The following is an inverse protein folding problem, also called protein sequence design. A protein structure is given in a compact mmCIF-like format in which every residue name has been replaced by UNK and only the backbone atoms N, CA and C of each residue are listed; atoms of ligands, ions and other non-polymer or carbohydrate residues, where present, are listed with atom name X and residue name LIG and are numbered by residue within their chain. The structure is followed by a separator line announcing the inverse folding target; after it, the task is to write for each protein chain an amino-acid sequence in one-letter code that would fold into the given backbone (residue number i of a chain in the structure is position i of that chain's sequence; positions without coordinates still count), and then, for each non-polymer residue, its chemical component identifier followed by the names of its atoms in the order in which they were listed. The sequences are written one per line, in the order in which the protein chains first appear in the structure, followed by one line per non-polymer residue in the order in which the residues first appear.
data_IF_911960020749
#
_entry.id   IF_911960020749
#
_cell.length_a   1.000
_cell.length_b   1.000
_cell.length_c   1.000
_cell.angle_alpha   90.00
_cell.angle_beta   90.00
_cell.angle_gamma   90.00
#
_symmetry.space_group_name_H-M   'P 1'
#
loop_
_entity.id
_entity.type
_entity.pdbx_description
1 polymer ?
#
# COMPACT_ATOMS: atom_id res chain seq x y z
N UNK A 1 -15.13 24.34 -5.34
CA UNK A 1 -14.76 23.41 -4.77
C UNK A 1 -13.38 23.01 -3.96
N UNK A 2 -13.69 22.73 -3.10
CA UNK A 2 -12.83 22.67 -1.91
C UNK A 2 -11.82 21.33 -1.94
N UNK A 3 -10.92 22.03 -0.88
CA UNK A 3 -9.38 21.39 -1.23
C UNK A 3 -9.37 20.80 -0.04
N UNK A 4 -9.31 18.99 -0.07
CA UNK A 4 -9.45 18.14 0.85
C UNK A 4 -7.96 17.41 1.08
N UNK A 5 -7.43 17.55 2.22
CA UNK A 5 -5.83 17.21 2.35
C UNK A 5 -5.94 15.54 2.44
N UNK A 6 -7.46 15.19 3.50
CA UNK A 6 -7.30 13.87 3.26
C UNK A 6 -7.29 12.96 1.71
N UNK A 7 -8.31 13.37 0.86
CA UNK A 7 -8.09 13.29 -0.76
C UNK A 7 -6.63 13.50 -1.26
N UNK A 8 -6.28 14.48 -0.91
CA UNK A 8 -4.14 14.58 -1.27
C UNK A 8 -3.66 14.13 -0.88
N UNK A 9 -3.89 13.46 0.57
CA UNK A 9 -2.31 12.69 0.91
C UNK A 9 -2.90 10.97 0.30
N UNK A 10 -4.24 10.82 0.50
CA UNK A 10 -4.23 9.30 0.10
C UNK A 10 -4.17 8.92 -1.82
N UNK A 11 -4.40 10.27 -1.98
CA UNK A 11 -3.98 10.13 -3.69
C UNK A 11 -2.57 10.12 -3.88
N UNK A 12 -1.63 10.27 -2.71
CA UNK A 12 -0.14 10.56 -2.99
C UNK A 12 0.70 9.39 -2.28
N UNK A 13 -0.59 8.95 -1.56
CA UNK A 13 0.09 7.71 -0.61
C UNK A 13 -0.12 6.31 -1.80
N UNK A 14 -1.44 6.41 -2.74
CA UNK A 14 -1.80 5.17 -3.53
C UNK A 14 -0.97 5.68 -4.78
N UNK A 15 -0.29 6.52 -4.90
CA UNK A 15 0.28 6.70 -6.10
C UNK A 15 1.76 6.21 -5.61
N UNK A 16 2.06 6.38 -4.53
CA UNK A 16 3.90 5.92 -3.98
C UNK A 16 3.73 4.22 -3.61
N UNK A 17 2.43 3.68 -3.89
CA UNK A 17 2.33 2.21 -3.75
C UNK A 17 2.80 1.53 -5.05
N UNK A 18 3.94 0.48 -4.89
CA UNK A 18 4.75 0.11 -6.41
C UNK A 18 6.13 1.25 -6.90
N UNK A 19 5.97 2.49 -6.24
CA UNK A 19 7.04 3.71 -6.52
C UNK A 19 8.10 3.69 -5.76
N UNK A 20 7.17 3.71 -4.56
CA UNK A 20 8.49 3.56 -3.04
C UNK A 20 8.35 2.12 -2.52
N UNK A 21 9.64 2.05 -1.43
CA UNK A 21 9.74 0.94 -1.17
C UNK A 21 8.47 0.97 -0.02
N UNK A 22 7.56 -0.37 0.31
CA UNK A 22 6.50 -0.52 1.37
C UNK A 22 6.84 0.38 2.69
N UNK A 23 8.10 0.08 3.23
CA UNK A 23 8.17 0.37 4.58
C UNK A 23 7.71 1.87 4.26
N UNK A 24 8.09 2.55 3.44
CA UNK A 24 8.47 4.51 3.50
C UNK A 24 6.68 4.38 3.31
N UNK A 25 5.91 3.80 2.19
CA UNK A 25 5.13 4.15 2.22
C UNK A 25 3.72 3.91 3.73
N UNK A 26 4.14 3.42 4.24
CA UNK A 26 3.88 2.85 5.40
C UNK A 26 4.08 3.50 6.38
N UNK A 27 5.04 3.86 6.54
CA UNK A 27 5.75 4.88 7.66
C UNK A 27 5.18 6.29 7.19
N UNK A 28 4.95 6.86 6.00
CA UNK A 28 4.44 7.91 5.68
C UNK A 28 2.73 7.70 6.30
N UNK A 29 1.87 6.77 5.87
CA UNK A 29 0.54 6.31 6.08
C UNK A 29 0.59 6.74 7.91
N UNK A 30 1.37 5.89 8.74
CA UNK A 30 1.36 6.28 10.12
C UNK A 30 1.29 7.63 10.83
N UNK A 31 2.43 8.24 10.20
CA UNK A 31 2.55 9.66 10.63
C UNK A 31 1.19 10.65 10.27
N UNK A 32 0.56 10.45 8.93
CA UNK A 32 -0.44 11.05 8.75
C UNK A 32 -1.29 10.52 9.82
N UNK A 33 -1.58 9.37 9.68
CA UNK A 33 -2.64 9.08 10.71
C UNK A 33 -2.46 9.95 12.08
N UNK A 34 -1.14 9.49 12.25
CA UNK A 34 -0.88 10.22 13.87
C UNK A 34 -1.18 11.74 14.02
N UNK A 35 -1.23 12.38 13.01
CA UNK A 35 -2.13 13.84 12.86
C UNK A 35 -3.57 13.45 12.84
N UNK A 36 -4.07 12.54 12.71
CA UNK A 36 -4.82 12.82 12.37
C UNK A 36 -5.90 13.29 11.04
N UNK A 37 -5.22 13.04 9.85
CA UNK A 37 -5.96 13.09 8.40
C UNK A 37 -5.93 11.70 8.11
N UNK A 38 -5.64 10.77 8.18
CA UNK A 38 -5.68 9.37 8.26
C UNK A 38 -6.65 8.76 9.17
N UNK A 39 -7.36 7.55 8.97
CA UNK A 39 -8.09 6.52 10.31
C UNK A 39 -7.28 5.05 9.66
N UNK A 40 -7.70 4.72 10.60
CA UNK A 40 -7.63 3.03 10.57
C UNK A 40 -8.13 2.79 9.26
N UNK A 41 -9.62 3.27 8.28
CA UNK A 41 -10.00 2.69 7.42
C UNK A 41 -8.92 2.91 6.25
N UNK A 42 -8.27 4.25 5.81
CA UNK A 42 -7.23 4.48 5.29
C UNK A 42 -6.00 3.53 4.91
N UNK A 43 -5.43 3.19 6.50
CA UNK A 43 -4.80 2.31 6.69
C UNK A 43 -4.70 0.88 6.15
N UNK A 44 -6.14 0.89 6.41
CA UNK A 44 -6.25 -0.30 6.17
C UNK A 44 -6.12 -0.84 4.04
N UNK A 45 -6.98 -0.01 3.65
CA UNK A 45 -6.77 0.66 1.95
C UNK A 45 -5.12 0.67 2.08
N UNK A 46 -4.61 1.18 1.87
CA UNK A 46 -3.22 1.20 1.86
C UNK A 46 -2.79 -0.37 1.99
N UNK A 47 -3.13 -0.68 2.85
CA UNK A 47 -2.50 -2.12 3.05
C UNK A 47 -2.78 -3.29 2.14
N UNK A 48 -3.81 -3.33 1.76
CA UNK A 48 -4.85 -4.27 0.82
C UNK A 48 -4.16 -3.58 -0.33
N UNK A 49 -3.76 -1.99 -0.93
CA UNK A 49 -3.03 -2.12 -2.24
C UNK A 49 -1.72 -2.56 -2.13
N UNK A 50 -0.62 -2.88 -0.88
CA UNK A 50 0.35 -3.04 -0.92
C UNK A 50 0.68 -4.77 -1.00
N UNK A 51 -0.43 -5.41 -0.13
CA UNK A 51 -0.27 -6.34 -0.37
C UNK A 51 -0.89 -7.29 -1.69
N UNK A 52 -1.81 -6.55 -2.46
CA UNK A 52 -2.12 -7.12 -3.68
C UNK A 52 -1.20 -7.03 -4.82
N UNK A 53 -0.62 -5.82 -4.57
CA UNK A 53 0.69 -5.61 -5.54
C UNK A 53 1.54 -7.00 -5.12
N UNK A 54 2.03 -7.17 -3.77
CA UNK A 54 3.31 -8.15 -3.27
C UNK A 54 2.86 -9.44 -3.55
N UNK A 55 1.08 -9.87 -3.70
CA UNK A 55 0.85 -11.06 -4.00
C UNK A 55 1.37 -11.72 -5.38
N UNK A 56 1.71 -12.87 -5.11
CA UNK A 56 2.21 -13.60 -6.62
C UNK A 56 0.90 -13.65 -7.13
N UNK A 57 0.67 -13.86 -8.50
CA UNK A 57 -0.51 -13.94 -9.61
C UNK A 57 -0.69 -15.72 -9.48
N UNK A 58 -2.41 -16.10 -9.47
CA UNK A 58 -2.60 -17.10 -9.12
C UNK A 58 -1.55 -18.61 -10.16
N UNK A 59 -1.69 -18.01 -11.31
CA UNK A 59 -0.76 -18.65 -12.21
C UNK A 59 0.57 -18.75 -12.09
N UNK A 60 1.10 -17.98 -11.49
CA UNK A 60 2.61 -18.12 -11.59
C UNK A 60 2.88 -19.05 -10.36
N UNK A 61 2.43 -19.43 -9.59
CA UNK A 61 2.47 -19.92 -8.22
C UNK A 61 3.27 -21.81 -8.49
N UNK A 62 3.88 -21.67 -8.67
CA UNK A 62 4.40 -22.38 -8.88
C UNK A 62 5.57 -22.60 -8.58
N UNK A 63 5.84 -21.89 -8.43
CA UNK A 63 6.32 -21.84 -8.86
C UNK A 63 7.33 -22.49 -8.13
N UNK A 64 7.81 -22.07 -7.97
CA UNK A 64 7.96 -21.99 -7.43
C UNK A 64 8.18 -22.38 -7.05
N UNK A 65 8.26 -22.48 -6.37
CA UNK A 65 8.80 -23.08 -6.34
C UNK A 65 9.40 -23.70 -6.22
N UNK A 66 9.19 -23.69 -6.35
CA UNK A 66 9.46 -23.90 -6.77
C UNK A 66 9.82 -24.07 -6.87
N UNK A 67 10.10 -23.96 -6.58
CA UNK A 67 10.45 -24.24 -7.20
C UNK A 67 11.10 -24.83 -7.01
N UNK A 68 11.92 -24.29 -6.43
CA UNK A 68 12.30 -24.75 -6.24
C UNK A 68 12.38 -24.99 -5.99
N UNK A 69 12.64 -25.29 -5.99
CA UNK A 69 12.69 -25.92 -5.81
C UNK A 69 12.86 -26.46 -5.99
N UNK A 70 13.33 -26.89 -5.91
CA UNK A 70 12.91 -27.62 -5.92
C UNK A 70 12.95 -27.73 -6.30
#
# INVERSE_FOLDING_TARGET
MSFSMHDFIMTGLRDAVGKLPDYKVIMNALAWFEKGTLDENDLAELQALIDAKNAPAPEQEPELEESIEE
#
